data_IF_749450714484
#
_entry.id   IF_749450714484
#
_cell.length_a   1.000
_cell.length_b   1.000
_cell.length_c   1.000
_cell.angle_alpha   90.00
_cell.angle_beta   90.00
_cell.angle_gamma   90.00
#
_symmetry.space_group_name_H-M   'P 1'
#
loop_
_entity.id
_entity.type
_entity.pdbx_description
1 polymer ?
#
# COMPACT_ATOMS: atom_id res chain seq x y z
N UNK A 1 25.02 -4.93 4.51
CA UNK A 1 24.14 -6.17 4.94
C UNK A 1 24.01 -7.42 4.51
N UNK A 2 24.37 -8.85 5.11
CA UNK A 2 24.24 -9.89 4.70
C UNK A 2 22.85 -10.73 4.61
N UNK A 3 21.90 -10.22 5.33
CA UNK A 3 20.12 -10.57 5.05
C UNK A 3 19.48 -10.00 4.41
N UNK A 4 19.70 -8.54 4.01
CA UNK A 4 18.61 -8.40 2.77
C UNK A 4 18.61 -8.95 1.48
N UNK A 5 17.43 -9.74 1.39
CA UNK A 5 17.22 -9.85 -0.22
C UNK A 5 17.43 -8.78 -1.29
N UNK A 6 17.73 -9.13 -2.39
CA UNK A 6 17.85 -7.93 -3.33
C UNK A 6 16.51 -7.21 -3.61
N UNK A 7 16.45 -6.19 -3.74
CA UNK A 7 15.57 -4.82 -4.04
C UNK A 7 14.70 -5.64 -5.43
N UNK A 8 13.36 -6.23 -5.01
CA UNK A 8 12.94 -6.19 -6.53
C UNK A 8 11.59 -4.96 -6.17
N UNK A 9 11.69 -4.29 -7.90
CA UNK A 9 10.48 -3.28 -7.72
C UNK A 9 8.89 -3.92 -7.56
N UNK A 10 8.27 -3.74 -6.81
CA UNK A 10 7.31 -4.15 -6.84
C UNK A 10 5.96 -3.43 -7.79
N UNK A 11 5.22 -4.13 -8.49
CA UNK A 11 4.46 -3.39 -9.29
C UNK A 11 3.17 -4.05 -8.75
N UNK A 12 1.57 -2.71 -9.23
CA UNK A 12 0.74 -3.05 -8.74
C UNK A 12 -0.52 -3.65 -9.86
N UNK A 13 -1.19 -4.35 -9.05
CA UNK A 13 -2.28 -4.68 -9.85
C UNK A 13 -2.74 -4.28 -10.63
N UNK A 14 -3.29 -2.74 -10.51
CA UNK A 14 -3.62 -1.60 -11.65
C UNK A 14 -2.40 -1.21 -12.22
N UNK A 15 -0.92 -1.38 -12.40
CA UNK A 15 -0.09 -1.14 -13.45
C UNK A 15 -0.68 -1.98 -14.24
N UNK A 16 -0.72 -3.44 -13.71
CA UNK A 16 -0.79 -4.64 -14.90
C UNK A 16 -2.53 -4.71 -15.60
N UNK A 17 -3.55 -3.96 -15.04
CA UNK A 17 -4.58 -3.38 -15.71
C UNK A 17 -4.50 -2.55 -16.36
N UNK A 18 -3.75 -1.23 -15.85
CA UNK A 18 -3.07 -0.56 -17.31
C UNK A 18 -2.46 -1.22 -18.39
N UNK A 19 -1.61 -1.59 -18.35
CA UNK A 19 -0.92 -2.13 -19.24
C UNK A 19 -1.84 -2.87 -20.39
N UNK A 20 -2.26 -4.14 -19.67
CA UNK A 20 -3.33 -4.62 -20.42
C UNK A 20 -4.86 -3.76 -21.32
N UNK A 21 -5.11 -3.10 -20.62
CA UNK A 21 -6.09 -2.28 -21.31
C UNK A 21 -5.68 -1.53 -22.35
N UNK A 22 -4.37 -0.83 -22.25
CA UNK A 22 -3.18 -0.48 -23.35
C UNK A 22 -3.39 -1.09 -24.45
N UNK A 23 -3.21 -2.79 -24.04
CA UNK A 23 -2.67 -3.78 -25.21
C UNK A 23 -4.08 -4.15 -25.72
N UNK A 24 -5.16 -3.88 -25.25
CA UNK A 24 -6.53 -4.25 -25.57
C UNK A 24 -6.40 -3.31 -26.65
N UNK A 25 -6.68 -1.86 -26.46
CA UNK A 25 -7.26 -0.38 -27.13
C UNK A 25 -6.30 -0.56 -28.36
N UNK A 26 -4.69 -0.85 -28.44
CA UNK A 26 -3.61 -0.79 -29.88
C UNK A 26 -4.43 -1.76 -30.43
N UNK A 27 -4.78 -3.24 -30.07
CA UNK A 27 -5.58 -4.24 -31.14
C UNK A 27 -6.21 -3.97 -31.39
N UNK A 28 -7.82 -3.12 -31.10
CA UNK A 28 -9.04 -3.01 -31.40
C UNK A 28 -8.67 -2.00 -32.29
N UNK A 29 -7.86 -0.75 -31.97
CA UNK A 29 -7.38 0.04 -32.77
C UNK A 29 -7.09 -0.99 -34.13
N UNK A 30 -5.77 -1.14 -34.59
CA UNK A 30 -5.52 -1.73 -35.48
C UNK A 30 -6.56 -2.78 -36.48
N UNK A 31 -7.35 -3.13 -35.94
CA UNK A 31 -8.84 -3.97 -36.27
C UNK A 31 -9.78 -3.15 -36.99
N UNK A 32 -9.56 -2.13 -36.16
CA UNK A 32 -11.07 -0.92 -36.65
C UNK A 32 -10.15 0.05 -38.11
N UNK A 33 -8.93 0.07 -38.14
CA UNK A 33 -8.13 0.92 -38.79
C UNK A 33 -7.96 -0.13 -40.65
N UNK A 34 -7.82 -1.55 -39.89
CA UNK A 34 -7.52 -2.39 -41.16
C UNK A 34 -8.94 -2.49 -41.83
N UNK A 35 -10.22 -2.55 -41.38
CA UNK A 35 -11.98 -2.69 -41.40
C UNK A 35 -11.77 -1.62 -42.30
N UNK A 36 -11.45 0.11 -42.05
CA UNK A 36 -11.64 1.31 -42.16
C UNK A 36 -10.47 1.50 -43.84
N UNK A 37 -9.34 0.76 -43.89
CA UNK A 37 -9.10 0.71 -45.60
C UNK A 37 -9.10 0.22 -46.32
N UNK A 38 -9.98 -1.29 -45.92
CA UNK A 38 -10.51 -1.96 -46.49
C UNK A 38 -11.60 -1.64 -47.71
N UNK A 39 -12.80 -0.77 -46.39
CA UNK A 39 -13.66 0.07 -46.85
C UNK A 39 -13.55 1.15 -48.07
N UNK A 40 -12.46 1.91 -47.32
CA UNK A 40 -11.89 3.15 -48.24
C UNK A 40 -11.54 2.92 -49.70
N UNK A 41 -10.68 1.40 -50.09
CA UNK A 41 -10.56 1.09 -50.61
C UNK A 41 -11.62 0.80 -52.02
N UNK A 42 -12.01 -0.50 -51.21
CA UNK A 42 -13.41 -0.66 -52.20
C UNK A 42 -14.47 0.39 -52.94
N UNK A 43 -14.83 1.08 -51.30
CA UNK A 43 -15.38 2.59 -51.96
C UNK A 43 -15.04 3.59 -52.87
N UNK A 44 -13.52 3.78 -52.96
CA UNK A 44 -13.02 4.60 -53.97
C UNK A 44 -12.58 3.88 -55.50
N UNK A 45 -12.88 2.89 -55.54
CA UNK A 45 -13.50 2.16 -56.74
C UNK A 45 -14.64 2.52 -57.50
N UNK A 46 -15.59 3.13 -56.83
CA UNK A 46 -16.61 2.80 -57.39
C UNK A 46 -16.90 4.30 -57.34
N UNK A 47 -16.58 5.14 -56.16
CA UNK A 47 -16.48 6.46 -56.15
C UNK A 47 -16.05 7.33 -57.42
N UNK A 48 -15.00 6.66 -57.91
CA UNK A 48 -13.79 7.51 -58.92
C UNK A 48 -14.69 7.28 -60.39
N UNK A 49 -15.24 5.80 -60.46
CA UNK A 49 -16.53 6.23 -61.61
C UNK A 49 -17.21 7.56 -61.80
N UNK A 50 -18.29 8.00 -60.58
CA UNK A 50 -18.74 8.73 -60.88
C UNK A 50 -18.62 10.64 -60.91
N UNK A 51 -17.17 10.64 -60.45
CA UNK A 51 -16.49 11.78 -60.20
C UNK A 51 -15.82 12.05 -61.26
N UNK A 52 -15.71 12.64 -62.00
CA UNK A 52 -14.96 12.98 -63.28
C UNK A 52 -13.78 14.14 -63.07
N UNK A 53 -13.80 15.11 -61.73
CA UNK A 53 -13.22 15.66 -61.21
C UNK A 53 -11.75 15.63 -60.43
N UNK A 54 -12.23 14.62 -59.73
CA UNK A 54 -11.23 13.44 -58.98
C UNK A 54 -10.23 12.84 -59.82
N UNK A 55 -10.86 12.02 -60.86
CA UNK A 55 -10.05 11.10 -61.80
C UNK A 55 -8.62 11.67 -62.01
N UNK A 56 -8.81 12.84 -62.33
CA UNK A 56 -7.22 13.50 -62.90
C UNK A 56 -6.36 13.60 -62.23
N UNK A 57 -6.31 13.20 -60.28
CA UNK A 57 -5.25 13.37 -59.39
C UNK A 57 -4.97 11.94 -59.26
N UNK A 58 -5.64 10.98 -59.30
CA UNK A 58 -5.80 9.79 -59.19
C UNK A 58 -5.46 8.46 -59.90
N UNK A 59 -5.49 9.40 -61.54
CA UNK A 59 -5.22 8.22 -62.64
C UNK A 59 -3.63 7.33 -62.64
N UNK A 60 -2.94 7.58 -61.77
CA UNK A 60 -1.73 6.46 -61.86
C UNK A 60 -1.32 5.96 -60.45
N UNK A 61 -2.53 6.03 -59.46
CA UNK A 61 -2.03 5.18 -58.52
C UNK A 61 -2.97 3.97 -58.29
N UNK A 62 -2.55 2.90 -58.17
CA UNK A 62 -3.00 1.85 -58.18
C UNK A 62 -4.21 1.42 -57.13
N UNK A 63 -5.68 1.18 -56.92
CA UNK A 63 -6.26 0.93 -55.63
C UNK A 63 -6.02 0.18 -54.50
N UNK A 64 -4.50 -0.60 -54.77
CA UNK A 64 -3.83 -1.19 -53.30
C UNK A 64 -3.14 -0.11 -53.02
N UNK A 65 -2.33 0.71 -53.87
CA UNK A 65 -1.49 1.85 -52.80
C UNK A 65 -1.88 2.66 -52.13
N UNK A 66 -3.06 2.94 -52.66
CA UNK A 66 -4.31 3.87 -52.12
C UNK A 66 -4.48 3.32 -50.69
N UNK A 67 -5.16 1.97 -50.77
CA UNK A 67 -5.37 1.44 -49.08
C UNK A 67 -4.34 1.21 -48.15
N UNK A 68 -3.09 0.81 -48.94
CA UNK A 68 -2.09 1.16 -48.08
C UNK A 68 -1.62 2.40 -47.62
N UNK A 69 -2.18 3.49 -48.14
CA UNK A 69 -1.68 4.80 -47.58
C UNK A 69 -2.80 5.52 -46.44
N UNK A 70 -3.81 5.16 -47.17
CA UNK A 70 -5.36 5.06 -46.16
C UNK A 70 -5.10 4.19 -44.68
N UNK A 71 -4.60 3.15 -44.92
CA UNK A 71 -4.99 2.34 -43.47
C UNK A 71 -3.59 3.07 -42.30
N UNK A 72 -2.16 3.72 -43.47
CA UNK A 72 -1.56 4.66 -42.37
C UNK A 72 -2.16 5.91 -42.05
N UNK A 73 -3.18 6.22 -42.78
CA UNK A 73 -4.08 7.77 -42.28
C UNK A 73 -4.64 7.39 -41.11
N UNK A 74 -5.48 6.36 -41.61
CA UNK A 74 -6.48 6.01 -40.33
C UNK A 74 -5.91 5.36 -39.25
N UNK A 75 -4.54 4.84 -38.77
CA UNK A 75 -3.63 4.75 -38.22
C UNK A 75 -3.94 6.01 -37.36
N UNK A 76 -2.97 7.02 -37.91
CA UNK A 76 -2.74 8.07 -37.13
C UNK A 76 -3.72 8.73 -36.67
N UNK A 77 -5.09 8.75 -37.63
CA UNK A 77 -6.42 9.72 -37.37
C UNK A 77 -6.48 8.71 -35.69
N UNK A 78 -6.83 7.49 -36.12
CA UNK A 78 -7.45 6.79 -34.24
C UNK A 78 -6.60 6.62 -33.34
N UNK A 79 -5.11 7.27 -33.24
CA UNK A 79 -4.08 7.16 -32.52
C UNK A 79 -4.52 8.21 -31.37
N UNK A 80 -5.19 8.90 -31.52
CA UNK A 80 -5.55 9.99 -30.34
C UNK A 80 -6.59 8.86 -29.38
N UNK A 81 -7.09 8.19 -30.09
CA UNK A 81 -7.78 6.73 -28.86
C UNK A 81 -6.69 6.26 -27.80
N UNK A 82 -5.71 6.02 -27.85
CA UNK A 82 -4.71 5.58 -27.36
C UNK A 82 -4.52 6.90 -26.24
N UNK A 83 -4.66 6.30 -24.79
CA UNK A 83 -5.08 7.22 -23.46
C UNK A 83 -3.59 7.67 -23.32
N UNK A 84 -2.53 8.66 -24.11
CA UNK A 84 -1.33 8.77 -23.43
C UNK A 84 -1.72 9.70 -21.66
N UNK A 85 -2.30 10.73 -22.09
CA UNK A 85 -3.22 11.09 -20.75
C UNK A 85 -3.17 10.30 -19.62
N UNK A 86 -3.90 9.40 -19.91
CA UNK A 86 -5.00 8.58 -18.93
C UNK A 86 -2.73 7.97 -17.46
N UNK A 87 -1.92 7.52 -18.45
CA UNK A 87 -0.71 6.69 -17.64
C UNK A 87 -0.62 8.18 -16.87
N UNK A 88 -0.29 9.74 -17.13
CA UNK A 88 0.44 10.87 -16.65
C UNK A 88 -0.23 11.28 -15.37
N UNK A 89 -2.33 11.27 -15.81
CA UNK A 89 -2.83 10.87 -14.50
C UNK A 89 -2.98 10.08 -13.81
N UNK A 90 -2.55 8.86 -13.57
CA UNK A 90 -2.55 7.87 -13.12
C UNK A 90 -1.78 8.22 -11.55
N UNK A 91 -0.21 8.31 -12.21
CA UNK A 91 1.16 9.09 -11.74
C UNK A 91 0.59 10.44 -10.91
N UNK A 92 -0.27 11.40 -11.31
CA UNK A 92 -0.57 12.58 -10.48
C UNK A 92 -1.55 12.22 -9.32
N UNK A 93 -2.26 11.04 -9.28
CA UNK A 93 -3.41 10.99 -8.45
C UNK A 93 -2.23 10.03 -7.57
N UNK A 94 -1.59 8.82 -7.70
CA UNK A 94 -1.15 8.58 -6.55
C UNK A 94 -0.09 9.19 -6.18
N UNK A 95 0.86 10.20 -6.90
CA UNK A 95 1.35 11.27 -6.19
C UNK A 95 0.55 12.45 -4.91
N UNK A 96 -0.57 12.41 -4.99
CA UNK A 96 -1.40 13.12 -4.45
C UNK A 96 -2.26 11.90 -3.24
N UNK A 97 -2.02 10.96 -3.36
CA UNK A 97 -2.45 10.34 -2.60
C UNK A 97 -1.85 10.17 -1.71
N UNK A 98 -0.17 9.73 -2.00
CA UNK A 98 0.96 10.48 -1.10
C UNK A 98 1.20 11.24 -0.25
N UNK A 99 0.64 12.21 -0.80
CA UNK A 99 0.85 13.48 -0.07
C UNK A 99 -0.57 13.52 1.06
N UNK A 100 -1.25 13.19 0.96
CA UNK A 100 -2.98 13.20 1.60
C UNK A 100 -2.07 12.09 2.71
N UNK A 101 -1.66 11.20 2.96
CA UNK A 101 -1.02 10.17 3.44
C UNK A 101 -0.36 11.43 5.07
N UNK A 102 0.94 11.91 4.27
CA UNK A 102 1.73 12.92 4.62
C UNK A 102 1.30 13.64 5.70
N UNK A 103 -0.09 14.68 4.93
CA UNK A 103 -0.28 15.86 5.75
C UNK A 103 -1.37 15.35 6.94
N UNK A 104 -1.80 14.29 6.66
CA UNK A 104 -2.67 13.29 7.84
C UNK A 104 -2.54 13.60 9.51
N UNK A 105 -3.16 14.14 10.49
CA UNK A 105 -2.86 15.00 11.74
C UNK A 105 -2.98 13.74 12.78
N UNK A 106 -4.10 13.04 11.99
CA UNK A 106 -4.69 11.33 13.05
C UNK A 106 -3.52 10.40 13.29
N UNK A 107 -2.15 10.21 11.76
CA UNK A 107 -0.88 9.75 11.78
C UNK A 107 -0.01 10.53 12.75
N UNK A 108 0.17 11.46 12.77
CA UNK A 108 1.27 12.08 13.48
C UNK A 108 1.33 11.78 14.91
N UNK A 109 2.77 11.39 15.45
CA UNK A 109 2.63 11.16 16.52
C UNK A 109 3.82 11.73 17.66
N UNK A 110 3.26 13.06 18.60
CA UNK A 110 3.50 13.70 18.90
C UNK A 110 4.91 13.59 19.66
N UNK A 111 5.01 12.47 20.67
CA UNK A 111 6.03 12.30 21.99
C UNK A 111 7.48 12.48 21.04
N UNK A 112 7.40 11.53 20.09
CA UNK A 112 8.76 11.78 19.14
C UNK A 112 9.01 12.84 17.60
N UNK A 113 8.00 13.74 17.72
CA UNK A 113 7.65 14.75 16.48
C UNK A 113 7.61 13.94 15.31
N UNK A 114 6.75 12.29 15.15
CA UNK A 114 7.09 12.03 13.89
C UNK A 114 6.02 11.82 13.17
N UNK A 115 5.75 12.56 11.53
CA UNK A 115 4.91 12.25 10.99
C UNK A 115 4.69 10.75 10.46
N UNK A 116 3.25 10.37 9.34
CA UNK A 116 3.24 9.40 8.74
C UNK A 116 4.29 10.06 7.27
N UNK A 117 4.56 8.58 6.67
CA UNK A 117 5.89 9.21 5.38
C UNK A 117 5.26 8.20 4.40
N UNK A 118 4.69 8.14 3.39
CA UNK A 118 4.66 7.33 1.98
C UNK A 118 6.00 7.50 1.62
N UNK A 119 6.75 6.12 1.65
CA UNK A 119 8.29 5.95 0.77
C UNK A 119 7.82 5.66 -0.57
N UNK A 120 6.37 5.38 -0.82
CA UNK A 120 6.66 4.80 -2.14
C UNK A 120 4.76 5.10 -2.58
N UNK A 121 4.90 6.21 -4.04
CA UNK A 121 3.22 6.48 -4.07
C UNK A 121 2.79 5.18 -5.05
N UNK A 122 3.32 4.34 -5.60
CA UNK A 122 2.27 3.47 -6.40
C UNK A 122 1.77 2.15 -5.59
N UNK A 123 2.17 2.31 -4.67
CA UNK A 123 1.67 0.88 -3.44
C UNK A 123 0.48 1.46 -2.68
N UNK A 124 0.53 3.11 -2.82
CA UNK A 124 -0.78 3.32 -2.08
C UNK A 124 -2.37 2.99 -1.97
N UNK A 125 -2.80 2.87 -3.42
CA UNK A 125 -4.09 1.62 -3.36
C UNK A 125 -3.86 0.43 -2.94
N UNK A 126 -2.66 -0.18 -2.98
CA UNK A 126 -2.59 -1.61 -1.82
C UNK A 126 -2.81 -1.86 -0.53
N UNK A 127 -3.20 -0.88 0.26
CA UNK A 127 -3.02 -0.44 1.54
C UNK A 127 -4.73 -0.88 1.45
N UNK A 128 -5.57 -0.54 0.37
CA UNK A 128 -6.99 -0.89 0.58
C UNK A 128 -7.18 -1.71 0.46
N UNK A 129 -6.47 -2.63 -0.15
CA UNK A 129 -6.28 -4.01 -0.66
C UNK A 129 -5.92 -5.16 -0.10
N UNK A 130 -5.48 -4.66 0.87
CA UNK A 130 -4.54 -6.03 2.26
C UNK A 130 -5.49 -6.58 2.85
N UNK A 131 -5.02 -8.32 2.42
CA UNK A 131 -6.18 -9.55 3.33
C UNK A 131 -5.58 -10.09 4.71
N UNK A 132 -4.25 -10.00 4.93
CA UNK A 132 -3.39 -10.92 5.70
C UNK A 132 -2.36 -9.43 6.45
N UNK A 133 -2.76 -9.50 7.54
CA UNK A 133 -1.52 -8.34 8.44
C UNK A 133 -0.70 -9.01 9.33
N UNK A 134 0.74 -9.75 9.09
CA UNK A 134 1.76 -9.82 9.98
C UNK A 134 2.40 -9.05 10.60
N UNK A 135 2.07 -9.06 12.27
CA UNK A 135 2.46 -8.05 12.93
C UNK A 135 3.95 -8.78 13.80
N UNK A 136 4.74 -7.79 13.93
CA UNK A 136 5.72 -8.44 15.12
C UNK A 136 5.66 -8.03 16.53
N UNK A 137 5.50 -8.93 17.52
CA UNK A 137 5.52 -8.38 18.99
C UNK A 137 6.30 -7.11 19.31
N UNK A 138 7.67 -7.21 19.97
CA UNK A 138 8.38 -6.38 20.56
C UNK A 138 8.48 -5.48 18.92
N UNK A 139 8.51 -4.28 19.76
CA UNK A 139 8.79 -3.18 18.89
C UNK A 139 7.97 -2.34 18.40
N UNK A 140 6.05 -3.47 18.09
CA UNK A 140 5.18 -3.41 17.42
C UNK A 140 4.41 -3.34 17.70
N UNK A 141 3.73 -4.82 18.79
CA UNK A 141 2.33 -4.38 19.61
C UNK A 141 2.69 -4.19 21.12
N UNK A 142 4.35 -4.30 21.58
CA UNK A 142 4.35 -3.98 23.25
C UNK A 142 5.92 -2.96 22.85
N UNK A 143 5.55 -1.89 23.21
CA UNK A 143 7.07 -1.74 23.73
C UNK A 143 7.98 -2.18 24.30
N UNK A 144 9.21 -1.72 24.38
CA UNK A 144 10.48 -2.56 24.88
C UNK A 144 10.71 -2.08 26.38
N UNK A 145 9.29 -2.09 27.25
CA UNK A 145 9.39 -2.00 28.27
C UNK A 145 8.47 -2.49 29.51
N UNK A 146 9.43 -3.52 30.34
CA UNK A 146 8.59 -4.38 31.26
C UNK A 146 8.31 -3.69 32.35
N UNK A 147 6.73 -3.58 32.82
CA UNK A 147 6.72 -2.94 33.95
C UNK A 147 5.97 -4.00 35.28
N UNK A 148 6.16 -4.35 36.07
CA UNK A 148 5.92 -4.86 37.28
C UNK A 148 4.44 -4.54 37.56
N UNK A 149 3.43 -5.34 37.56
CA UNK A 149 2.03 -5.27 37.57
C UNK A 149 1.58 -5.35 39.05
N UNK A 150 1.99 -6.87 39.15
CA UNK A 150 0.81 -7.75 40.25
C UNK A 150 2.22 -8.82 40.55
N UNK A 151 2.08 -9.13 41.41
CA UNK A 151 2.84 -10.71 42.21
C UNK A 151 1.62 -11.84 43.25
N UNK A 152 1.53 -12.56 43.35
CA UNK A 152 1.22 -13.74 43.77
C UNK A 152 2.38 -14.35 44.98
N UNK A 153 2.25 -13.89 46.28
CA UNK A 153 2.93 -14.98 47.11
C UNK A 153 1.93 -15.16 47.85
N UNK A 154 2.59 -16.83 48.13
CA UNK A 154 1.95 -17.64 49.08
C UNK A 154 0.46 -17.53 49.81
N UNK A 155 -0.48 -17.32 48.20
CA UNK A 155 -1.67 -17.32 48.14
C UNK A 155 -2.30 -16.16 48.24
N UNK A 156 -1.62 -14.95 48.38
CA UNK A 156 -1.54 -13.44 48.52
C UNK A 156 -1.26 -12.79 47.27
N UNK A 157 -2.27 -12.52 46.85
CA UNK A 157 -2.22 -11.23 45.39
C UNK A 157 -1.58 -9.57 45.98
N UNK A 158 -0.70 -9.39 45.27
CA UNK A 158 0.12 -8.09 45.41
C UNK A 158 -0.37 -7.44 44.57
N UNK A 159 -0.84 -5.83 44.51
CA UNK A 159 -1.10 -5.37 43.46
C UNK A 159 -1.64 -4.88 43.44
N UNK A 160 -2.37 -3.57 42.68
CA UNK A 160 -3.83 -2.69 42.56
C UNK A 160 -4.57 -3.30 41.69
N UNK A 161 -5.79 -3.57 42.05
CA UNK A 161 -6.94 -3.03 40.58
C UNK A 161 -7.30 -1.89 39.78
N UNK A 162 -7.02 -1.86 39.07
CA UNK A 162 -7.14 -0.70 38.26
C UNK A 162 -8.63 -0.88 38.02
N UNK A 163 -9.68 -0.09 38.72
CA UNK A 163 -11.43 0.15 38.96
C UNK A 163 -11.83 0.98 37.54
N UNK A 164 -12.13 0.86 36.73
CA UNK A 164 -12.59 1.96 35.38
C UNK A 164 -13.28 2.27 36.08
N UNK A 165 -14.40 2.43 37.23
CA UNK A 165 -15.58 3.08 37.20
C UNK A 165 -14.92 4.18 38.16
N UNK A 166 -13.91 4.63 38.96
CA UNK A 166 -13.24 5.24 39.85
C UNK A 166 -11.69 5.67 39.77
N UNK A 167 -11.62 6.81 39.24
CA UNK A 167 -10.52 7.43 39.01
C UNK A 167 -9.18 7.80 39.86
N UNK A 168 -9.22 6.60 40.23
CA UNK A 168 -8.38 6.12 41.75
C UNK A 168 -7.92 4.90 41.91
N UNK A 169 -6.71 4.81 42.14
CA UNK A 169 -5.94 3.63 42.53
C UNK A 169 -6.82 2.93 44.06
N UNK A 170 -7.92 2.79 44.34
CA UNK A 170 -8.22 1.98 45.52
C UNK A 170 -7.32 0.80 46.22
N UNK A 171 -6.79 0.61 47.08
CA UNK A 171 -6.00 -0.39 47.61
C UNK A 171 -7.02 -1.23 48.37
N UNK A 172 -7.97 -1.71 47.76
CA UNK A 172 -8.03 -3.05 48.08
C UNK A 172 -7.19 -4.09 48.51
N UNK A 173 -7.08 -3.79 49.86
CA UNK A 173 -6.13 -4.38 50.53
C UNK A 173 -7.71 -5.61 51.22
N UNK A 174 -7.29 -6.86 50.30
CA UNK A 174 -8.70 -7.52 51.26
C UNK A 174 -8.01 -7.82 52.52
N UNK A 175 -9.04 -7.53 53.50
CA UNK A 175 -8.94 -7.60 55.05
C UNK A 175 -9.55 -8.39 55.76
N UNK A 176 -8.60 -9.67 54.91
CA UNK A 176 -8.95 -11.06 56.08
C UNK A 176 -7.67 -11.15 56.68
N UNK A 177 -6.97 -11.09 57.99
CA UNK A 177 -6.21 -11.21 58.64
C UNK A 177 -5.93 -12.75 59.10
N UNK A 178 -4.56 -12.87 58.87
CA UNK A 178 -3.89 -12.48 60.23
C UNK A 178 -2.15 -12.41 59.90
N UNK A 179 -2.14 -11.14 60.86
CA UNK A 179 -0.59 -11.06 60.97
C UNK A 179 0.02 -9.82 59.71
N UNK A 180 -0.24 -8.62 59.99
CA UNK A 180 0.61 -7.58 58.39
C UNK A 180 2.04 -7.54 59.11
N UNK A 181 2.52 -8.23 60.08
CA UNK A 181 3.98 -8.11 59.91
C UNK A 181 4.65 -9.32 59.43
N UNK A 182 3.98 -10.69 59.17
CA UNK A 182 4.80 -11.87 58.64
C UNK A 182 4.31 -11.78 57.11
N UNK A 183 3.41 -11.13 56.84
CA UNK A 183 3.03 -10.68 55.03
C UNK A 183 4.47 -9.81 54.96
N UNK A 184 4.49 -8.81 55.59
CA UNK A 184 5.31 -7.76 55.34
C UNK A 184 7.13 -8.56 55.17
N UNK A 185 7.54 -9.31 55.81
CA UNK A 185 8.58 -10.19 55.88
C UNK A 185 8.86 -11.14 54.75
N UNK A 186 7.91 -11.70 54.31
CA UNK A 186 7.47 -12.70 52.84
C UNK A 186 7.97 -11.57 51.61
N UNK A 187 7.47 -10.92 51.56
CA UNK A 187 7.61 -9.98 50.62
C UNK A 187 8.82 -8.96 50.43
N UNK A 188 9.20 -8.82 51.64
CA UNK A 188 11.12 -8.37 51.90
C UNK A 188 11.66 -9.25 51.27
N UNK A 189 11.72 -10.53 51.65
CA UNK A 189 12.65 -11.79 51.63
C UNK A 189 12.34 -11.71 49.74
N UNK A 190 11.67 -11.67 49.70
CA UNK A 190 11.16 -12.00 47.72
C UNK A 190 12.04 -10.97 47.28
N UNK A 191 11.36 -10.02 47.17
CA UNK A 191 11.93 -8.56 46.52
C UNK A 191 13.84 -8.76 46.98
N UNK A 192 14.08 -9.15 48.34
CA UNK A 192 15.98 -9.22 48.12
C UNK A 192 16.65 -10.22 47.04
N UNK A 193 15.62 -11.75 46.74
CA UNK A 193 15.86 -12.60 46.57
C UNK A 193 15.32 -12.12 44.60
N UNK A 194 14.66 -11.60 44.21
CA UNK A 194 14.59 -11.19 43.33
C UNK A 194 15.65 -9.98 42.57
N UNK A 195 16.52 -9.27 43.85
CA UNK A 195 17.33 -8.26 43.30
C UNK A 195 18.47 -8.57 43.26
N UNK A 196 19.09 -10.15 43.90
CA UNK A 196 20.18 -10.82 43.90
C UNK A 196 20.10 -11.50 42.18
N UNK A 197 19.02 -12.10 41.68
CA UNK A 197 18.67 -12.92 40.67
C UNK A 197 19.20 -11.93 39.61
N UNK A 198 18.78 -10.56 39.55
CA UNK A 198 18.61 -8.99 38.55
C UNK A 198 19.87 -9.03 37.93
N UNK A 199 20.58 -8.72 39.58
CA UNK A 199 21.77 -8.12 40.08
C UNK A 199 22.55 -9.33 38.88
N UNK A 200 22.76 -10.53 39.45
CA UNK A 200 23.77 -11.60 38.62
C UNK A 200 23.63 -11.76 37.04
N UNK A 201 21.96 -11.50 36.75
CA UNK A 201 21.77 -11.22 35.11
C UNK A 201 22.63 -10.12 34.25
N UNK A 202 22.74 -9.21 34.93
CA UNK A 202 23.22 -7.98 34.36
C UNK A 202 24.72 -7.80 34.35
N UNK A 203 25.31 -8.87 35.33
CA UNK A 203 26.81 -9.20 35.30
C UNK A 203 27.10 -10.13 34.19
N UNK A 204 26.04 -10.87 33.48
CA UNK A 204 26.31 -12.19 31.97
C UNK A 204 25.99 -11.67 31.33
N UNK A 205 25.87 -9.97 30.56
CA UNK A 205 25.99 -9.38 29.59
C UNK A 205 25.31 -10.31 27.95
N UNK A 206 24.10 -10.44 28.02
CA UNK A 206 23.13 -10.38 26.98
C UNK A 206 22.41 -9.27 26.58
#
# INVERSE_FOLDING_TARGET
MKNCGKITLKKTKLCHLMDRLVLMITVTLLLISFSLAIGSGLWATKFFQEHSYLFAFYRHTSAISYAFFAFWGFLILLSLVIPMSMLITFEFIYLVNSCFINWDIEMYYPEKNTPANARSTSLNDQLGQIEYIFSDKTGTLTQNIMTFKKCCINGNIYGNEWNQNAGKCTDHLEQGSPTLATCGLQLSEFLSQLCLLSSLKSCQGW
#
